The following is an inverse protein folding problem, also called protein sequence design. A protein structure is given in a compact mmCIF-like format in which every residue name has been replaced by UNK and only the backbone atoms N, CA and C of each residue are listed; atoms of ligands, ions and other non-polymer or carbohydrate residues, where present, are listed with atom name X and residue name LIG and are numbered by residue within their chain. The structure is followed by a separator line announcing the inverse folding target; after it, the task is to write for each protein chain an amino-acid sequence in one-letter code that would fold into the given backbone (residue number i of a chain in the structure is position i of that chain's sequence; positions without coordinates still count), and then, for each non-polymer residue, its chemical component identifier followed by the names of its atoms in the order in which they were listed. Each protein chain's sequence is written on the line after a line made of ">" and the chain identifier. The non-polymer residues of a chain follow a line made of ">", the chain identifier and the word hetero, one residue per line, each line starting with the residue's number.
data_IF_232089195918
#
_entry.id   IF_232089195918
#
_cell.length_a   1.000
_cell.length_b   1.000
_cell.length_c   1.000
_cell.angle_alpha   90.00
_cell.angle_beta   90.00
_cell.angle_gamma   90.00
#
_symmetry.space_group_name_H-M   'P 1'
#
loop_
_entity.id
_entity.type
_entity.pdbx_description
1 polymer ?
#
# COMPACT_ATOMS: atom_id res chain seq x y z
N UNK A 1 23.94 -18.68 -15.91
CA UNK A 1 23.64 -17.59 -14.84
C UNK A 1 23.13 -16.50 -15.03
N UNK A 2 22.49 -15.76 -15.70
CA UNK A 2 22.22 -14.63 -16.50
C UNK A 2 20.73 -14.25 -15.53
N UNK A 3 19.85 -15.35 -14.75
CA UNK A 3 18.86 -15.45 -14.24
C UNK A 3 18.94 -15.02 -12.60
N UNK A 4 20.04 -15.43 -12.06
CA UNK A 4 20.52 -15.35 -10.82
C UNK A 4 20.38 -13.88 -9.98
N UNK A 5 20.94 -12.93 -11.28
CA UNK A 5 21.61 -11.95 -11.13
C UNK A 5 20.01 -10.75 -11.39
N UNK A 6 19.21 -11.28 -12.65
CA UNK A 6 18.17 -10.16 -12.24
C UNK A 6 16.80 -10.93 -10.98
N UNK A 7 16.75 -11.98 -10.73
CA UNK A 7 16.38 -12.12 -10.08
C UNK A 7 16.52 -11.42 -8.58
N UNK A 8 17.49 -10.72 -8.04
CA UNK A 8 18.57 -10.13 -7.38
C UNK A 8 18.07 -9.10 -7.50
N UNK A 9 18.23 -8.44 -8.90
CA UNK A 9 17.60 -7.08 -8.54
C UNK A 9 15.92 -7.09 -8.36
N UNK A 10 15.38 -7.66 -8.85
CA UNK A 10 13.98 -7.37 -8.55
C UNK A 10 13.84 -7.56 -6.87
N UNK A 11 14.13 -8.73 -6.25
CA UNK A 11 13.92 -8.80 -5.15
C UNK A 11 14.36 -7.27 -4.45
N UNK A 12 14.88 -6.55 -4.78
CA UNK A 12 15.85 -5.20 -4.26
C UNK A 12 14.86 -4.27 -4.56
N UNK A 13 13.96 -4.25 -5.66
CA UNK A 13 13.31 -3.35 -6.33
C UNK A 13 12.41 -3.81 -5.22
N UNK A 14 11.43 -4.30 -5.32
CA UNK A 14 10.16 -4.77 -4.35
C UNK A 14 10.98 -4.75 -3.21
N UNK A 15 11.90 -4.49 -2.22
CA UNK A 15 12.17 -4.13 -1.15
C UNK A 15 12.36 -2.85 -0.46
N UNK A 16 12.43 -1.71 -2.22
CA UNK A 16 12.73 -0.33 -1.80
C UNK A 16 11.05 0.43 -2.06
N UNK A 17 10.40 -0.72 -3.26
CA UNK A 17 9.10 -0.36 -2.84
C UNK A 17 8.39 -0.16 -1.86
N UNK A 18 8.61 -1.49 -1.02
CA UNK A 18 7.93 -1.86 0.38
C UNK A 18 8.57 -0.51 1.28
N UNK A 19 9.52 -0.15 1.45
CA UNK A 19 10.19 0.64 2.00
C UNK A 19 9.98 2.19 2.13
N UNK A 20 9.41 2.43 0.64
CA UNK A 20 8.89 3.74 0.40
C UNK A 20 7.42 4.10 1.05
N UNK A 21 6.89 2.65 0.41
CA UNK A 21 5.44 2.25 1.04
C UNK A 21 4.76 3.08 2.39
N UNK A 22 5.98 2.53 3.35
CA UNK A 22 6.02 2.33 4.82
C UNK A 22 6.33 4.09 5.06
N UNK A 23 7.51 4.27 4.54
CA UNK A 23 7.57 5.81 4.70
C UNK A 23 6.69 6.95 4.41
N UNK A 24 6.06 6.51 3.38
CA UNK A 24 5.01 7.32 2.88
C UNK A 24 3.74 7.10 3.97
N UNK A 25 3.27 5.87 4.18
CA UNK A 25 2.15 5.47 5.45
C UNK A 25 2.75 6.46 6.31
N UNK A 26 3.59 6.41 7.03
CA UNK A 26 3.76 6.62 8.22
C UNK A 26 3.98 8.18 8.01
N UNK A 27 4.13 9.07 7.14
CA UNK A 27 4.92 10.34 7.07
C UNK A 27 2.90 11.13 6.42
N UNK A 28 1.97 10.55 5.74
CA UNK A 28 0.66 11.04 5.45
C UNK A 28 -0.20 10.27 6.09
N UNK A 29 -0.47 9.15 6.16
CA UNK A 29 -1.78 8.41 6.49
C UNK A 29 -2.00 8.40 7.87
N UNK A 30 -0.35 8.45 8.93
CA UNK A 30 -0.64 8.23 10.18
C UNK A 30 -1.04 9.67 10.67
N UNK A 31 -0.63 10.61 10.47
CA UNK A 31 -1.21 12.24 10.75
C UNK A 31 -2.55 12.37 10.47
N UNK A 32 -2.74 12.40 8.89
CA UNK A 32 -4.15 12.57 8.22
C UNK A 32 -4.95 11.57 9.16
N UNK A 33 -5.00 10.49 9.96
CA UNK A 33 -5.97 9.64 10.36
C UNK A 33 -5.72 10.19 11.79
N UNK A 34 -4.95 10.38 12.74
CA UNK A 34 -4.91 10.88 13.55
C UNK A 34 -5.87 12.46 13.70
N UNK A 35 -5.97 13.27 13.15
CA UNK A 35 -6.87 14.63 12.94
C UNK A 35 -8.30 13.76 12.72
N UNK A 36 -8.49 12.98 12.64
CA UNK A 36 -9.84 12.02 12.43
C UNK A 36 -10.71 12.13 13.93
N UNK A 37 -9.58 11.96 14.74
CA UNK A 37 -9.97 11.04 16.37
C UNK A 37 -10.05 12.61 16.89
N UNK A 38 -9.76 13.94 16.82
CA UNK A 38 -9.45 14.57 17.40
C UNK A 38 -10.19 15.73 17.28
N UNK A 39 -11.10 15.47 16.06
CA UNK A 39 -12.24 16.69 15.66
C UNK A 39 -13.52 16.44 16.13
N UNK A 40 -13.88 17.40 16.63
CA UNK A 40 -15.67 17.23 17.02
C UNK A 40 -16.13 17.04 16.07
N UNK A 41 -16.16 16.33 15.31
CA UNK A 41 -17.46 16.20 14.35
C UNK A 41 -18.18 14.73 14.43
N UNK A 42 -19.64 14.34 14.56
CA UNK A 42 -20.30 13.13 14.25
C UNK A 42 -19.13 12.43 12.78
N UNK A 43 -18.86 11.62 13.24
CA UNK A 43 -18.79 10.61 11.97
C UNK A 43 -19.95 10.12 11.31
N UNK A 44 -20.12 10.86 9.93
CA UNK A 44 -21.20 11.17 9.01
C UNK A 44 -21.09 10.09 8.13
N UNK A 45 -21.70 8.61 8.02
CA UNK A 45 -20.81 7.91 6.91
C UNK A 45 -21.47 8.37 5.49
N UNK A 46 -20.74 9.14 5.17
CA UNK A 46 -20.72 9.12 3.64
C UNK A 46 -19.64 8.61 2.24
N UNK A 47 -19.98 9.15 1.66
CA UNK A 47 -19.05 8.40 0.14
C UNK A 47 -17.86 8.34 0.52
N UNK A 48 -16.97 9.71 0.98
CA UNK A 48 -15.74 10.04 1.59
C UNK A 48 -14.91 8.91 2.54
N UNK A 49 -16.24 8.99 3.64
CA UNK A 49 -15.77 7.74 4.91
C UNK A 49 -15.73 6.68 4.38
N UNK A 50 -16.97 6.25 3.37
CA UNK A 50 -16.61 4.64 3.36
C UNK A 50 -15.57 4.41 2.35
N UNK A 51 -14.94 5.37 1.30
CA UNK A 51 -14.15 5.43 0.83
C UNK A 51 -12.65 5.25 1.09
N UNK A 52 -12.79 6.00 2.04
CA UNK A 52 -11.13 6.37 2.91
C UNK A 52 -11.04 5.19 3.82
N UNK A 53 -11.96 4.74 4.22
CA UNK A 53 -11.83 3.23 5.20
C UNK A 53 -11.11 2.36 4.35
N UNK A 54 -12.27 2.30 3.30
CA UNK A 54 -12.08 0.95 2.22
C UNK A 54 -10.39 1.02 1.75
N UNK A 55 -9.86 2.21 1.94
CA UNK A 55 -8.81 2.77 0.82
C UNK A 55 -7.55 2.38 1.79
N UNK A 56 -7.90 2.79 3.31
CA UNK A 56 -7.04 2.34 4.88
C UNK A 56 -6.50 0.60 4.96
N UNK A 57 -7.93 -0.28 4.38
CA UNK A 57 -8.29 -1.66 4.78
C UNK A 57 -7.50 -1.89 3.78
N UNK A 58 -7.58 -1.96 2.08
CA UNK A 58 -7.57 -2.18 0.75
C UNK A 58 -4.94 -2.17 1.31
N UNK A 59 -4.96 -1.05 1.74
CA UNK A 59 -3.89 -0.30 1.84
C UNK A 59 -2.76 -1.11 3.06
N UNK A 60 -3.57 -1.74 4.18
CA UNK A 60 -2.78 -2.18 5.28
C UNK A 60 -2.37 -3.40 4.64
N UNK A 61 -3.72 -4.44 4.24
CA UNK A 61 -3.98 -5.66 3.65
C UNK A 61 -2.35 -5.83 2.67
N UNK A 62 -2.16 -4.75 1.70
CA UNK A 62 -1.22 -4.62 0.92
C UNK A 62 0.22 -4.34 1.25
N UNK A 63 0.02 -3.53 2.46
CA UNK A 63 1.31 -3.38 3.10
C UNK A 63 1.77 -4.99 4.06
N UNK A 64 1.17 -5.35 4.78
CA UNK A 64 1.24 -6.48 5.45
C UNK A 64 1.90 -7.89 4.55
N UNK A 65 0.99 -7.80 3.17
CA UNK A 65 1.43 -8.86 1.94
C UNK A 65 2.91 -8.39 1.58
N UNK A 66 2.69 -7.38 1.19
CA UNK A 66 4.63 -6.99 0.89
C UNK A 66 5.72 -7.17 1.79
N UNK A 67 5.39 -6.71 3.14
CA UNK A 67 6.24 -7.63 4.24
C UNK A 67 7.01 -8.84 4.27
N UNK A 68 5.19 -9.64 4.18
CA UNK A 68 5.66 -11.32 4.40
C UNK A 68 5.84 -11.75 2.56
N UNK A 69 6.24 -10.88 1.66
CA UNK A 69 6.88 -11.44 0.31
C UNK A 69 8.28 -11.03 0.70
N UNK A 70 8.47 -9.72 1.53
CA UNK A 70 9.81 -9.22 1.19
C UNK A 70 10.59 -10.44 2.16
N UNK A 71 9.92 -10.65 3.60
CA UNK A 71 10.82 -11.48 4.44
C UNK A 71 10.85 -12.80 4.03
N UNK A 72 9.89 -13.46 3.35
CA UNK A 72 9.77 -14.52 2.65
C UNK A 72 11.26 -14.86 1.50
N UNK A 73 11.52 -13.75 0.90
CA UNK A 73 12.47 -13.59 0.09
C UNK A 73 13.70 -13.62 0.55
N UNK A 74 14.20 -12.90 1.90
CA UNK A 74 15.63 -12.92 2.73
C UNK A 74 15.54 -13.89 3.05
N UNK A 75 14.71 -15.08 3.79
CA UNK A 75 14.89 -15.87 4.83
C UNK A 75 15.01 -17.10 4.22
N UNK A 76 15.04 -17.50 2.90
CA UNK A 76 15.36 -18.06 1.56
C UNK A 76 16.72 -18.23 0.76
N UNK A 77 17.22 -19.19 1.06
CA UNK A 77 18.65 -19.14 0.68
C UNK A 77 18.19 -19.57 -1.54
N UNK A 78 17.53 -20.42 -1.57
CA UNK A 78 17.15 -20.75 -2.89
C UNK A 78 15.82 -20.06 -3.68
N UNK A 79 16.39 -19.43 -4.80
CA UNK A 79 15.41 -18.69 -5.58
C UNK A 79 14.19 -19.16 -6.42
N UNK A 80 14.55 -20.50 -6.52
CA UNK A 80 13.30 -21.77 -6.22
C UNK A 80 11.91 -21.15 -5.62
N UNK A 81 11.93 -20.47 -4.86
CA UNK A 81 10.87 -20.22 -3.70
C UNK A 81 10.10 -18.90 -3.96
N UNK A 82 10.87 -18.20 -5.04
CA UNK A 82 10.10 -17.17 -5.82
C UNK A 82 9.31 -16.89 -6.65
N UNK A 83 8.96 -18.18 -7.22
CA UNK A 83 8.26 -18.73 -8.34
C UNK A 83 7.01 -19.31 -8.01
N UNK A 84 6.74 -19.94 -6.49
CA UNK A 84 6.08 -20.33 -5.64
C UNK A 84 5.27 -18.89 -5.23
N UNK A 85 5.79 -18.23 -4.41
CA UNK A 85 5.63 -16.78 -4.33
C UNK A 85 4.83 -16.00 -5.31
N UNK A 86 4.96 -16.29 -6.52
CA UNK A 86 4.12 -15.42 -7.93
C UNK A 86 2.84 -15.39 -7.78
N UNK A 87 2.11 -16.34 -7.11
CA UNK A 87 0.67 -16.19 -6.84
C UNK A 87 0.52 -15.31 -5.39
N UNK A 88 1.06 -14.97 -4.71
CA UNK A 88 0.77 -13.89 -3.99
C UNK A 88 1.58 -12.47 -4.16
N UNK A 89 2.11 -12.71 -5.13
CA UNK A 89 2.74 -11.26 -5.72
C UNK A 89 1.28 -10.60 -6.50
N UNK A 90 0.80 -11.47 -7.67
CA UNK A 90 -0.42 -10.76 -8.25
C UNK A 90 -1.29 -9.84 -7.27
N UNK A 91 -2.24 -10.74 -6.42
CA UNK A 91 -2.97 -10.05 -5.80
C UNK A 91 -2.26 -8.49 -4.97
N UNK A 92 -1.41 -9.06 -4.33
CA UNK A 92 -0.56 -7.70 -3.54
C UNK A 92 -0.33 -6.68 -4.49
N UNK A 93 0.09 -6.94 -6.09
CA UNK A 93 0.44 -5.45 -6.75
C UNK A 93 -1.14 -5.17 -7.42
N UNK A 94 -2.64 -5.94 -7.72
CA UNK A 94 -3.60 -5.50 -7.55
C UNK A 94 -4.33 -4.47 -6.01
N UNK A 95 -4.33 -5.48 -5.03
CA UNK A 95 -5.13 -4.82 -4.10
C UNK A 95 -3.92 -3.64 -3.89
N UNK A 96 -2.44 -3.46 -4.00
CA UNK A 96 -1.81 -1.83 -4.37
C UNK A 96 -2.23 -0.87 -4.97
N UNK A 97 -2.31 -1.20 -5.79
CA UNK A 97 -2.83 -0.80 -7.53
C UNK A 97 -4.50 0.22 -7.02
N UNK A 98 -5.34 -0.82 -6.31
CA UNK A 98 -6.71 -0.49 -6.38
C UNK A 98 -6.62 0.61 -5.11
N UNK A 99 -6.05 0.36 -4.05
CA UNK A 99 -5.51 1.35 -2.62
C UNK A 99 -5.03 2.35 -3.32
N UNK A 100 -3.78 2.86 -4.22
CA UNK A 100 -3.50 3.80 -4.66
C UNK A 100 -4.97 4.55 -5.39
N UNK A 101 -5.40 4.19 -5.83
CA UNK A 101 -6.42 4.83 -7.29
C UNK A 101 -8.03 5.06 -6.59
N UNK A 102 -7.95 4.37 -5.46
CA UNK A 102 -8.80 5.01 -4.12
C UNK A 102 -8.32 6.41 -3.59
N UNK A 103 -7.00 6.10 -3.30
CA UNK A 103 -6.13 7.54 -2.54
C UNK A 103 -6.33 8.61 -3.53
N UNK A 104 -6.09 8.51 -4.63
CA UNK A 104 -5.88 9.74 -5.79
C UNK A 104 -8.02 9.91 -6.02
N UNK A 105 -8.35 8.77 -5.86
CA UNK A 105 -9.76 9.64 -6.33
C UNK A 105 -10.40 10.20 -4.83
N UNK A 106 -9.72 9.70 -3.68
CA UNK A 106 -10.16 10.83 -2.58
C UNK A 106 -9.56 11.91 -2.49
N UNK A 107 -7.90 12.01 -2.92
CA UNK A 107 -7.21 13.80 -3.28
C UNK A 107 -8.12 14.35 -4.05
N UNK A 108 -8.59 14.10 -5.17
CA UNK A 108 -9.27 15.07 -6.27
C UNK A 108 -10.43 15.18 -5.93
N UNK A 109 -10.89 14.62 -4.89
CA UNK A 109 -12.51 15.27 -4.29
C UNK A 109 -12.15 16.13 -3.34
N UNK A 110 -11.30 16.09 -2.62
CA UNK A 110 -11.03 17.26 -1.38
C UNK A 110 -10.43 18.16 -1.96
N UNK A 111 -9.83 18.28 -3.23
CA UNK A 111 -8.71 19.25 -3.36
C UNK A 111 -10.10 19.99 -4.50
N UNK A 112 -10.98 19.48 -5.06
CA UNK A 112 -12.06 19.88 -5.86
C UNK A 112 -12.99 20.63 -4.56
N UNK A 113 -13.35 19.52 -3.98
CA UNK A 113 -13.88 20.46 -3.03
C UNK A 113 -13.58 22.15 -2.36
N UNK A 114 -12.22 21.71 -2.33
CA UNK A 114 -11.48 23.34 -1.51
C UNK A 114 -11.89 24.34 -2.55
N UNK A 115 -11.70 23.83 -3.85
CA UNK A 115 -11.79 25.05 -4.78
C UNK A 115 -12.57 25.19 -5.01
N UNK A 116 -13.44 24.72 -5.00
CA UNK A 116 -15.17 25.33 -5.51
C UNK A 116 -15.90 25.57 -4.26
N UNK A 117 -15.25 25.85 -2.87
CA UNK A 117 -15.89 26.39 -1.59
C UNK A 117 -15.26 27.60 -1.39
#
# INVERSE_FOLDING_TARGET
>A
MKNKKSYRQHGITVTIALLLHIITVAAVMVPTFSTFFTSPGTLVLDAVVIISLAHVALGFVALALGIGLVTAWHFKADLKSCFANKKAMRPTLVLWTVSILLGVVMYVIFWASYLLS
#
